data_IF_191364385918
#
_entry.id   IF_191364385918
#
_cell.length_a   1.000
_cell.length_b   1.000
_cell.length_c   1.000
_cell.angle_alpha   90.00
_cell.angle_beta   90.00
_cell.angle_gamma   90.00
#
_symmetry.space_group_name_H-M   'P 1'
#
loop_
_entity.id
_entity.type
_entity.pdbx_description
1 polymer ?
#
# COMPACT_ATOMS: atom_id res chain seq x y z
N UNK A 1 -18.83 -5.77 29.65
CA UNK A 1 -20.21 -5.21 29.17
C UNK A 1 -21.06 -5.68 29.57
N UNK A 2 -21.85 -5.11 30.11
CA UNK A 2 -23.62 -5.38 30.65
C UNK A 2 -24.47 -5.43 29.47
N UNK A 3 -24.13 -5.77 27.98
CA UNK A 3 -25.04 -5.79 27.13
C UNK A 3 -25.06 -7.18 26.58
N UNK A 4 -26.37 -7.91 26.27
CA UNK A 4 -27.79 -6.94 26.07
C UNK A 4 -28.34 -6.98 27.78
N UNK A 5 -28.93 -5.63 28.30
CA UNK A 5 -29.63 -5.08 29.49
C UNK A 5 -30.74 -7.03 29.70
N UNK A 6 -30.65 -6.88 31.45
CA UNK A 6 -31.51 -8.25 31.62
C UNK A 6 -32.87 -7.73 31.30
N UNK A 7 -33.83 -8.48 30.90
CA UNK A 7 -35.29 -7.70 30.42
C UNK A 7 -36.02 -8.13 32.11
N UNK A 8 -36.71 -7.49 32.20
CA UNK A 8 -37.39 -7.45 33.62
C UNK A 8 -38.94 -7.55 33.31
N UNK A 9 -39.89 -8.96 33.28
CA UNK A 9 -41.38 -8.66 33.04
C UNK A 9 -41.86 -7.81 33.38
N UNK A 10 -41.67 -7.34 34.72
CA UNK A 10 -42.44 -7.01 35.59
C UNK A 10 -42.75 -5.09 35.03
N UNK A 11 -41.69 -4.83 34.60
CA UNK A 11 -41.14 -2.99 34.21
C UNK A 11 -40.83 -2.97 32.56
N UNK A 12 -41.66 -2.54 31.82
CA UNK A 12 -42.18 -2.28 30.55
C UNK A 12 -41.25 -3.04 29.24
N UNK A 13 -41.09 -4.72 29.76
CA UNK A 13 -40.24 -5.75 29.05
C UNK A 13 -39.70 -4.95 27.57
N UNK A 14 -41.32 -4.54 27.12
CA UNK A 14 -41.03 -3.91 25.36
C UNK A 14 -39.87 -2.84 25.33
N UNK A 15 -40.32 -2.07 26.21
CA UNK A 15 -39.07 -0.56 26.68
C UNK A 15 -37.82 -1.18 26.58
N UNK A 16 -37.39 -2.27 27.25
CA UNK A 16 -36.02 -2.65 27.78
C UNK A 16 -35.65 -3.61 26.20
N UNK A 17 -36.25 -4.30 25.50
CA UNK A 17 -36.15 -4.72 24.56
C UNK A 17 -36.21 -4.13 23.38
N UNK A 18 -36.35 -3.34 23.08
CA UNK A 18 -36.12 -2.19 22.23
C UNK A 18 -35.14 -1.62 22.17
N UNK A 19 -34.88 -1.05 23.71
CA UNK A 19 -33.39 -0.27 24.02
C UNK A 19 -32.06 -1.39 23.54
N UNK A 20 -32.49 -2.76 23.75
CA UNK A 20 -31.16 -3.35 23.81
C UNK A 20 -31.29 -3.49 21.68
N UNK A 21 -32.32 -3.73 21.02
CA UNK A 21 -32.07 -3.29 19.43
C UNK A 21 -31.54 -2.29 18.83
N UNK A 22 -31.92 -0.86 19.67
CA UNK A 22 -31.31 0.48 19.28
C UNK A 22 -30.31 0.00 19.66
N UNK A 23 -29.35 -0.53 20.70
CA UNK A 23 -28.00 -0.22 20.57
C UNK A 23 -27.20 -1.30 19.79
N UNK A 24 -27.46 -2.19 18.80
CA UNK A 24 -27.14 -2.89 17.81
C UNK A 24 -27.88 -2.69 16.58
N UNK A 25 -28.45 -0.98 16.77
CA UNK A 25 -29.40 -1.46 15.03
C UNK A 25 -28.45 -0.98 13.63
N UNK A 26 -27.26 -0.39 14.16
CA UNK A 26 -26.07 0.38 13.54
C UNK A 26 -25.81 -1.02 12.85
N UNK A 27 -25.82 -2.46 13.69
CA UNK A 27 -25.12 -3.84 12.54
C UNK A 27 -26.01 -3.64 11.58
N UNK A 28 -27.27 -3.52 11.46
CA UNK A 28 -28.78 -3.96 10.74
C UNK A 28 -28.52 -3.30 9.31
N UNK A 29 -27.88 -2.08 9.04
CA UNK A 29 -27.52 -1.05 8.03
C UNK A 29 -27.22 -2.37 6.91
N UNK A 30 -27.94 -1.36 5.42
CA UNK A 30 -27.78 -2.46 4.36
C UNK A 30 -28.25 -4.09 4.87
N UNK A 31 -28.64 -4.53 5.70
CA UNK A 31 -29.05 -5.77 5.80
C UNK A 31 -30.40 -6.00 5.02
N UNK A 32 -30.62 -6.99 4.70
CA UNK A 32 -32.17 -7.47 3.88
C UNK A 32 -33.20 -7.14 4.54
N UNK A 33 -34.20 -6.28 4.08
CA UNK A 33 -35.60 -5.79 4.58
C UNK A 33 -36.66 -7.06 4.37
N UNK A 34 -36.99 -8.17 5.27
CA UNK A 34 -37.90 -9.21 4.76
C UNK A 34 -39.47 -8.23 4.42
N UNK A 35 -39.67 -7.27 4.74
CA UNK A 35 -41.21 -6.80 4.57
C UNK A 35 -41.39 -5.98 3.56
N UNK A 36 -40.27 -5.64 2.69
CA UNK A 36 -40.24 -5.36 1.02
C UNK A 36 -39.57 -6.15 -0.15
N UNK A 37 -39.38 -7.28 0.42
CA UNK A 37 -38.25 -8.35 -0.39
C UNK A 37 -39.23 -9.13 -0.84
N UNK A 38 -39.47 -9.34 -2.07
CA UNK A 38 -40.44 -10.26 -2.93
C UNK A 38 -39.43 -10.40 -4.43
N UNK A 39 -40.02 -11.95 -5.21
CA UNK A 39 -39.41 -12.24 -5.99
C UNK A 39 -37.76 -11.36 -6.69
N UNK A 40 -38.14 -10.60 -7.86
CA UNK A 40 -36.58 -9.62 -8.04
C UNK A 40 -36.67 -8.68 -7.21
N UNK A 41 -37.70 -8.31 -6.00
CA UNK A 41 -37.29 -7.19 -5.17
C UNK A 41 -36.39 -7.46 -4.09
N UNK A 42 -35.59 -6.68 -3.48
CA UNK A 42 -34.82 -7.20 -2.73
C UNK A 42 -34.83 -5.81 -1.76
N UNK A 43 -35.46 -5.33 -0.33
CA UNK A 43 -35.12 -4.24 0.25
C UNK A 43 -33.95 -4.33 0.77
N UNK A 44 -33.15 -3.12 1.09
CA UNK A 44 -32.35 -3.14 2.40
C UNK A 44 -32.85 -2.03 3.40
N UNK A 45 -32.38 -2.59 4.41
CA UNK A 45 -32.63 -1.36 5.73
C UNK A 45 -31.58 -0.34 5.44
N UNK A 46 -32.02 0.69 6.09
CA UNK A 46 -31.16 1.99 6.18
C UNK A 46 -30.99 1.69 7.42
N UNK A 47 -30.21 3.44 8.04
CA UNK A 47 -29.58 3.11 9.67
C UNK A 47 -28.63 4.62 9.41
N UNK A 48 -27.46 4.06 9.99
CA UNK A 48 -26.40 4.99 10.33
C UNK A 48 -25.28 3.82 9.93
N UNK A 49 -24.36 4.34 9.44
CA UNK A 49 -23.11 3.83 8.44
C UNK A 49 -22.50 4.72 8.09
N UNK A 50 -21.05 4.82 8.86
CA UNK A 50 -20.12 5.91 8.31
C UNK A 50 -20.13 6.94 9.08
N UNK A 51 -20.75 7.69 9.54
CA UNK A 51 -21.74 9.11 10.01
C UNK A 51 -22.97 9.56 8.98
N UNK A 52 -22.53 8.67 7.63
CA UNK A 52 -24.36 8.68 7.16
C UNK A 52 -25.49 8.59 8.01
N UNK A 53 -26.47 8.77 7.69
CA UNK A 53 -27.93 8.25 7.87
C UNK A 53 -28.95 7.90 6.55
N UNK A 54 -28.99 6.68 6.18
CA UNK A 54 -29.12 6.00 4.77
C UNK A 54 -30.80 6.16 5.38
N UNK A 55 -31.53 6.33 4.41
CA UNK A 55 -32.86 5.43 4.05
C UNK A 55 -33.00 4.31 4.10
N UNK A 56 -34.15 3.53 4.36
CA UNK A 56 -34.28 2.41 3.35
C UNK A 56 -34.42 2.24 1.85
N UNK A 57 -33.95 1.15 1.08
CA UNK A 57 -34.26 1.34 -0.29
C UNK A 57 -35.00 0.00 -0.47
N UNK A 58 -35.16 -0.07 -1.91
CA UNK A 58 -35.74 -1.38 -2.41
C UNK A 58 -34.99 -1.24 -4.17
N UNK A 59 -34.47 -2.54 -4.21
CA UNK A 59 -34.01 -2.85 -5.37
C UNK A 59 -34.59 -4.29 -6.20
N UNK A 60 -34.68 -3.72 -7.76
CA UNK A 60 -35.37 -4.54 -8.22
C UNK A 60 -34.25 -5.24 -9.19
N UNK A 61 -33.44 -6.17 -8.93
CA UNK A 61 -32.96 -7.51 -10.11
C UNK A 61 -33.51 -7.71 -11.25
N UNK A 62 -32.21 -7.73 -12.55
CA UNK A 62 -32.66 -8.78 -13.26
C UNK A 62 -32.82 -10.15 -13.49
N UNK A 63 -33.63 -10.52 -14.34
CA UNK A 63 -33.76 -12.68 -14.36
C UNK A 63 -32.33 -12.86 -14.61
N UNK A 64 -32.04 -14.15 -14.00
CA UNK A 64 -30.41 -14.82 -13.78
C UNK A 64 -29.70 -14.25 -14.49
N UNK A 65 -29.52 -13.18 -13.53
CA UNK A 65 -28.02 -12.44 -13.33
C UNK A 65 -27.11 -12.38 -11.95
N UNK A 66 -25.97 -12.58 -11.75
CA UNK A 66 -25.14 -12.21 -10.76
C UNK A 66 -25.17 -10.21 -10.29
N UNK A 67 -25.49 -10.05 -9.07
CA UNK A 67 -25.41 -8.62 -9.24
C UNK A 67 -24.41 -8.55 -8.07
N UNK A 68 -23.38 -7.97 -7.98
CA UNK A 68 -22.44 -7.15 -7.07
C UNK A 68 -23.17 -6.31 -6.12
N UNK A 69 -23.24 -6.04 -4.95
CA UNK A 69 -23.88 -4.69 -4.39
C UNK A 69 -22.50 -4.70 -3.63
N UNK A 70 -22.61 -3.39 -3.46
CA UNK A 70 -21.86 -2.59 -2.74
C UNK A 70 -22.13 -1.69 -2.00
N UNK A 71 -21.42 -0.52 -1.59
CA UNK A 71 -21.73 0.89 -0.91
C UNK A 71 -20.42 1.65 -1.14
N UNK A 72 -20.95 2.67 -1.55
CA UNK A 72 -19.97 3.82 -2.06
C UNK A 72 -19.51 4.44 -0.72
N UNK A 73 -18.13 4.14 -0.11
CA UNK A 73 -17.60 5.32 0.92
C UNK A 73 -17.76 6.53 0.73
N UNK A 74 -18.00 6.82 0.07
CA UNK A 74 -17.77 8.94 -0.03
C UNK A 74 -19.36 9.15 0.85
N UNK A 75 -20.35 8.41 0.41
CA UNK A 75 -21.17 8.93 0.71
C UNK A 75 -22.63 8.26 1.03
N UNK A 76 -21.79 6.39 0.92
CA UNK A 76 -23.01 5.14 1.96
C UNK A 76 -23.72 4.63 1.29
N UNK A 77 -24.10 5.26 -0.45
CA UNK A 77 -25.19 4.82 -1.44
C UNK A 77 -24.93 3.56 -1.56
N UNK A 78 -25.90 2.45 -1.79
CA UNK A 78 -25.78 1.71 -2.19
C UNK A 78 -25.11 1.45 -3.97
N UNK A 79 -24.66 0.53 -4.69
CA UNK A 79 -24.48 0.37 -6.20
C UNK A 79 -24.37 -0.74 -6.04
N UNK A 80 -25.17 -0.96 -7.47
CA UNK A 80 -25.72 -2.47 -7.74
C UNK A 80 -25.09 -2.88 -9.45
N UNK A 81 -24.22 -3.67 -9.12
CA UNK A 81 -23.91 -3.92 -10.52
C UNK A 81 -23.29 -5.14 -10.79
N UNK A 82 -23.88 -5.65 -12.13
CA UNK A 82 -23.46 -6.83 -12.80
C UNK A 82 -21.71 -7.31 -12.70
N UNK A 83 -21.07 -6.13 -13.11
CA UNK A 83 -19.45 -6.25 -13.17
C UNK A 83 -18.96 -6.21 -11.76
N UNK A 84 -17.46 -6.51 -11.21
CA UNK A 84 -17.28 -6.98 -9.87
C UNK A 84 -16.04 -5.83 -9.72
N UNK A 85 -15.95 -4.64 -10.53
CA UNK A 85 -14.90 -3.42 -10.52
C UNK A 85 -15.49 -2.86 -9.08
N UNK A 86 -16.25 -2.44 -8.74
CA UNK A 86 -16.74 -1.56 -7.45
C UNK A 86 -16.48 -2.28 -6.60
N UNK A 87 -16.76 -3.69 -6.46
CA UNK A 87 -16.95 -4.84 -5.62
C UNK A 87 -15.47 -5.02 -5.03
N UNK A 88 -14.52 -4.69 -6.27
CA UNK A 88 -13.45 -5.14 -5.54
C UNK A 88 -12.47 -4.40 -5.50
N UNK A 89 -12.95 -2.96 -5.89
CA UNK A 89 -12.38 -1.79 -5.39
C UNK A 89 -12.90 -1.47 -3.67
N UNK A 90 -12.01 -1.96 -3.02
CA UNK A 90 -11.92 -1.80 -1.35
C UNK A 90 -11.47 -0.45 -0.96
N UNK A 91 -11.07 0.40 -1.85
CA UNK A 91 -10.34 1.73 -1.29
C UNK A 91 -11.92 2.47 -1.44
N UNK A 92 -12.46 1.99 -2.28
CA UNK A 92 -13.42 3.64 -2.65
C UNK A 92 -14.72 2.92 -2.10
N UNK A 93 -14.94 1.52 -2.13
CA UNK A 93 -16.28 0.94 -1.96
C UNK A 93 -16.04 0.03 -0.86
N UNK A 94 -17.46 -0.34 -0.27
CA UNK A 94 -17.16 -1.63 0.99
C UNK A 94 -18.24 -2.33 0.49
N UNK A 95 -17.96 -4.14 1.11
CA UNK A 95 -19.18 -5.26 0.04
C UNK A 95 -20.14 -5.29 1.02
N UNK A 96 -21.11 -5.27 0.64
CA UNK A 96 -22.14 -5.72 0.90
C UNK A 96 -22.55 -6.96 0.87
N UNK A 97 -23.13 -7.65 -0.27
CA UNK A 97 -22.94 -9.37 -0.86
C UNK A 97 -22.88 -9.20 -2.05
N UNK A 98 -23.20 -10.73 -2.98
CA UNK A 98 -23.61 -11.05 -4.01
C UNK A 98 -25.00 -11.37 -4.26
N UNK A 99 -25.65 -11.12 -5.38
CA UNK A 99 -27.09 -11.48 -4.99
C UNK A 99 -27.41 -12.67 -6.64
N UNK A 100 -27.73 -13.80 -6.36
CA UNK A 100 -27.92 -14.86 -7.79
C UNK A 100 -28.91 -14.61 -7.60
N UNK A 101 -30.50 -14.13 -8.84
CA UNK A 101 -31.45 -14.37 -9.21
C UNK A 101 -31.88 -15.04 -10.79
N UNK A 102 -32.96 -15.68 -10.96
CA UNK A 102 -33.37 -16.57 -11.46
C UNK A 102 -34.63 -16.21 -12.45
N UNK A 103 -35.29 -16.61 -13.59
CA UNK A 103 -36.50 -16.15 -13.75
C UNK A 103 -37.61 -15.51 -12.96
N UNK A 104 -37.97 -15.95 -11.39
CA UNK A 104 -38.61 -15.52 -10.76
C UNK A 104 -38.02 -14.96 -9.06
N UNK A 105 -36.69 -14.88 -9.01
CA UNK A 105 -36.49 -14.58 -7.83
C UNK A 105 -34.72 -14.75 -7.72
N UNK A 106 -34.91 -13.94 -6.28
CA UNK A 106 -33.35 -14.22 -6.05
C UNK A 106 -33.16 -15.96 -5.43
N UNK A 107 -31.98 -16.40 -5.63
CA UNK A 107 -31.55 -18.04 -5.42
C UNK A 107 -30.66 -18.21 -4.94
N UNK A 108 -29.67 -17.44 -4.67
CA UNK A 108 -28.44 -17.05 -4.11
C UNK A 108 -28.22 -15.64 -3.70
N UNK A 109 -27.25 -15.63 -2.16
CA UNK A 109 -26.89 -14.58 -1.13
C UNK A 109 -25.65 -15.12 -0.58
N UNK A 110 -24.36 -14.34 -1.05
CA UNK A 110 -23.37 -14.48 -0.70
C UNK A 110 -23.21 -13.41 0.34
N UNK A 111 -23.13 -13.09 1.28
CA UNK A 111 -23.15 -11.96 2.57
C UNK A 111 -22.08 -11.68 2.98
N UNK A 112 -21.12 -11.01 2.84
CA UNK A 112 -19.77 -10.40 2.61
C UNK A 112 -19.87 -9.45 3.95
N UNK A 113 -21.12 -8.65 4.03
CA UNK A 113 -20.97 -8.06 5.15
C UNK A 113 -19.85 -7.57 6.75
N UNK A 114 -19.90 -8.78 7.02
CA UNK A 114 -18.96 -9.13 8.36
C UNK A 114 -17.48 -9.78 7.24
N UNK A 115 -17.12 -9.58 6.23
CA UNK A 115 -15.82 -10.77 5.73
C UNK A 115 -15.09 -9.23 5.33
N UNK A 116 -13.88 -9.76 4.74
CA UNK A 116 -13.19 -8.93 4.23
C UNK A 116 -13.42 -7.54 3.43
N UNK A 117 -13.44 -6.18 3.71
CA UNK A 117 -13.74 -5.76 2.93
C UNK A 117 -15.57 -5.20 2.78
N UNK A 118 -16.17 -5.82 3.93
CA UNK A 118 -17.37 -5.52 4.14
C UNK A 118 -17.77 -4.54 5.25
N UNK A 119 -19.16 -3.77 4.79
CA UNK A 119 -19.28 -2.44 5.49
C UNK A 119 -19.14 -2.22 7.25
N UNK A 120 -19.58 -3.89 7.72
CA UNK A 120 -19.34 -4.30 9.31
C UNK A 120 -17.85 -4.89 9.40
N UNK A 121 -17.09 -4.94 8.78
CA UNK A 121 -16.06 -5.16 8.63
C UNK A 121 -15.51 -6.73 8.72
N UNK A 122 -14.60 -7.21 8.34
CA UNK A 122 -13.45 -8.70 8.83
C UNK A 122 -12.65 -7.16 8.90
N UNK A 123 -12.01 -7.69 10.00
CA UNK A 123 -10.50 -6.82 10.84
C UNK A 123 -9.71 -7.13 10.01
N UNK A 124 -8.96 -6.05 9.44
CA UNK A 124 -8.40 -6.24 8.23
C UNK A 124 -7.29 -6.96 8.15
N UNK A 125 -7.06 -7.98 7.21
CA UNK A 125 -5.68 -9.12 6.74
C UNK A 125 -5.13 -8.39 6.44
N UNK A 126 -4.46 -6.58 6.72
CA UNK A 126 -4.00 -5.68 5.86
C UNK A 126 -2.96 -5.31 6.80
N UNK A 127 -2.49 -5.55 7.28
CA UNK A 127 -0.77 -4.83 7.71
C UNK A 127 -0.47 -4.14 6.06
N UNK A 128 -0.23 -2.94 5.92
CA UNK A 128 0.27 -2.47 4.74
C UNK A 128 1.52 -3.16 4.41
N UNK A 129 1.74 -3.83 3.23
CA UNK A 129 2.98 -4.78 3.14
C UNK A 129 4.12 -3.91 2.79
N UNK A 130 5.53 -3.80 3.88
CA UNK A 130 6.34 -2.90 3.75
C UNK A 130 6.56 -2.78 2.51
N UNK A 131 7.39 -1.46 2.32
CA UNK A 131 7.88 -0.97 1.24
C UNK A 131 8.47 -1.90 0.65
N UNK A 132 8.60 -2.36 -0.84
CA UNK A 132 9.67 -3.05 -1.26
C UNK A 132 10.56 -2.18 -2.12
N UNK A 133 10.30 -1.17 -1.87
CA UNK A 133 11.65 -0.50 -2.28
C UNK A 133 12.11 0.48 -1.16
N UNK A 134 13.60 0.04 -1.22
CA UNK A 134 14.55 1.05 -0.18
C UNK A 134 15.26 2.35 -1.13
N UNK A 135 15.00 3.32 -0.42
CA UNK A 135 15.56 4.30 -1.16
C UNK A 135 17.11 5.00 -0.42
N UNK A 136 17.78 4.60 0.34
CA UNK A 136 18.74 4.95 1.05
C UNK A 136 19.83 3.99 1.31
N UNK A 137 19.76 2.71 0.60
CA UNK A 137 21.02 1.84 0.89
C UNK A 137 22.30 2.66 0.43
N UNK A 138 23.22 1.86 1.03
CA UNK A 138 24.70 2.24 0.63
C UNK A 138 25.80 1.15 0.95
N UNK A 139 26.67 2.08 0.02
CA UNK A 139 28.23 1.10 -0.09
C UNK A 139 28.86 2.18 0.37
N UNK A 140 29.67 1.93 1.72
CA UNK A 140 30.79 2.62 2.23
C UNK A 140 32.49 2.49 2.06
N UNK A 141 33.08 2.90 1.91
CA UNK A 141 34.54 2.75 2.36
C UNK A 141 35.70 3.35 2.18
N UNK A 142 36.96 3.47 2.16
CA UNK A 142 38.15 3.91 2.89
C UNK A 142 39.23 3.53 2.39
N UNK A 143 39.98 4.88 1.68
CA UNK A 143 41.39 3.98 0.72
C UNK A 143 42.12 5.08 1.90
N UNK A 144 43.38 4.15 2.59
CA UNK A 144 44.40 4.87 3.18
C UNK A 144 45.42 5.72 2.55
N UNK A 145 45.76 4.95 1.54
CA UNK A 145 46.83 5.83 0.11
C UNK A 145 45.98 5.67 -1.09
N UNK A 146 46.03 6.48 -1.33
CA UNK A 146 45.26 6.75 -2.59
C UNK A 146 46.54 7.09 -3.76
N UNK A 147 46.55 5.96 -4.76
CA UNK A 147 47.11 6.14 -5.86
C UNK A 147 46.26 6.67 -7.38
N UNK A 148 46.64 6.78 -8.35
CA UNK A 148 45.92 7.03 -9.12
C UNK A 148 45.51 5.28 -10.36
N UNK A 149 44.61 5.21 -9.86
CA UNK A 149 44.44 3.86 -10.39
C UNK A 149 42.72 3.06 -10.23
N UNK A 150 41.80 2.50 -10.94
CA UNK A 150 41.49 1.79 -10.70
C UNK A 150 41.02 1.14 -9.01
N UNK A 151 39.73 1.02 -8.07
CA UNK A 151 39.85 0.20 -6.99
C UNK A 151 38.45 -0.13 -7.01
N UNK A 152 38.44 -1.53 -6.96
CA UNK A 152 36.67 -2.19 -6.98
C UNK A 152 36.53 -2.06 -5.85
N UNK A 153 35.45 -1.42 -5.52
CA UNK A 153 34.46 -1.61 -3.78
C UNK A 153 33.70 -2.64 -4.24
N UNK A 154 33.26 -2.80 -4.97
CA UNK A 154 32.27 -4.04 -4.54
C UNK A 154 32.36 -5.23 -5.85
N UNK A 155 32.89 -6.07 -5.93
CA UNK A 155 32.80 -7.49 -6.38
C UNK A 155 31.69 -8.22 -7.08
N UNK A 156 31.00 -8.15 -7.86
CA UNK A 156 30.09 -9.38 -8.14
C UNK A 156 28.38 -9.09 -7.25
N UNK A 157 27.92 -7.51 -7.56
CA UNK A 157 26.89 -7.16 -6.64
C UNK A 157 25.70 -7.94 -6.75
N UNK A 158 25.34 -8.71 -5.19
CA UNK A 158 24.29 -9.29 -5.01
C UNK A 158 23.18 -9.05 -5.36
N UNK A 159 22.48 -7.76 -5.93
CA UNK A 159 21.69 -7.57 -6.13
C UNK A 159 21.58 -6.27 -7.47
N UNK A 160 20.78 -5.53 -7.78
CA UNK A 160 20.63 -4.47 -8.94
C UNK A 160 20.42 -3.41 -8.29
N UNK A 161 20.35 -2.17 -8.52
CA UNK A 161 20.15 -0.60 -8.02
C UNK A 161 20.16 0.48 -8.73
N UNK A 162 19.87 1.51 -8.42
CA UNK A 162 19.82 2.63 -9.20
C UNK A 162 21.00 3.70 -8.03
N UNK A 163 22.12 3.97 -8.38
CA UNK A 163 23.16 4.71 -7.73
C UNK A 163 22.08 6.19 -8.10
N UNK A 164 22.51 6.99 -6.87
CA UNK A 164 21.95 8.54 -6.67
C UNK A 164 22.40 9.47 -6.14
N UNK A 165 23.47 9.02 -5.25
CA UNK A 165 24.53 10.02 -5.06
C UNK A 165 25.83 9.30 -4.42
N UNK A 166 27.22 10.18 -5.04
CA UNK A 166 28.08 9.78 -4.14
C UNK A 166 28.67 10.86 -3.39
N UNK A 167 29.40 10.57 -2.38
CA UNK A 167 29.96 11.40 -1.45
C UNK A 167 31.29 11.24 -1.04
N UNK A 168 32.31 11.81 -1.19
CA UNK A 168 33.85 11.78 -0.71
C UNK A 168 34.11 12.93 0.13
N UNK A 169 35.43 12.79 1.02
CA UNK A 169 36.13 13.10 1.77
C UNK A 169 37.58 12.87 2.27
N UNK A 170 38.42 13.70 1.63
CA UNK A 170 39.99 12.96 2.40
C UNK A 170 40.44 13.91 3.59
N UNK A 171 41.08 13.05 4.37
CA UNK A 171 41.88 13.79 5.72
C UNK A 171 43.08 14.95 4.80
N UNK A 172 43.50 14.57 3.90
CA UNK A 172 44.74 15.72 3.14
C UNK A 172 44.79 15.24 1.86
N UNK A 173 45.32 16.32 1.02
CA UNK A 173 45.57 16.47 -0.18
C UNK A 173 44.10 16.06 -1.13
N UNK A 174 43.68 16.14 -2.70
CA UNK A 174 43.07 15.93 -3.40
C UNK A 174 43.00 15.10 -4.69
N UNK A 175 42.24 14.61 -5.10
CA UNK A 175 41.97 13.75 -6.15
C UNK A 175 40.79 13.88 -6.75
N UNK A 176 40.53 13.39 -7.95
CA UNK A 176 39.46 13.55 -9.31
C UNK A 176 38.96 12.05 -8.53
N UNK A 177 38.02 11.36 -8.32
CA UNK A 177 37.49 10.00 -7.84
C UNK A 177 36.23 10.24 -9.02
N UNK A 178 36.52 9.52 -10.28
CA UNK A 178 35.49 8.54 -11.31
C UNK A 178 34.81 7.58 -10.46
N UNK A 179 33.40 7.48 -9.86
CA UNK A 179 32.72 6.33 -9.85
C UNK A 179 32.13 5.62 -11.40
N UNK A 180 31.76 4.01 -11.08
CA UNK A 180 31.90 3.53 -12.30
C UNK A 180 31.00 1.92 -12.14
N UNK A 181 30.03 1.81 -13.56
CA UNK A 181 29.46 0.61 -13.25
C UNK A 181 30.63 -0.66 -14.09
N UNK A 182 30.86 -1.85 -13.43
CA UNK A 182 32.23 -2.39 -14.69
C UNK A 182 33.10 -1.51 -14.82
N UNK A 183 33.18 -0.84 -16.30
CA UNK A 183 34.19 0.14 -17.19
C UNK A 183 33.31 1.66 -17.18
N UNK A 184 32.01 1.68 -17.41
CA UNK A 184 31.36 2.62 -17.66
C UNK A 184 31.32 3.59 -16.63
N UNK A 185 31.82 4.60 -17.00
CA UNK A 185 31.54 5.82 -15.73
C UNK A 185 29.65 6.53 -15.70
N UNK A 186 29.84 6.54 -14.29
CA UNK A 186 28.41 7.48 -14.21
C UNK A 186 27.84 8.41 -14.77
N UNK A 187 27.28 8.61 -14.98
CA UNK A 187 26.23 10.03 -15.90
C UNK A 187 26.62 11.15 -14.70
N UNK A 188 27.33 12.25 -14.90
CA UNK A 188 27.65 13.63 -14.10
C UNK A 188 28.72 14.04 -14.07
N UNK A 189 28.91 14.66 -13.07
CA UNK A 189 30.51 15.36 -12.37
C UNK A 189 31.25 14.01 -11.75
N UNK A 190 32.51 13.92 -11.75
CA UNK A 190 32.83 12.93 -10.92
C UNK A 190 33.40 14.02 -9.74
N UNK A 191 33.90 13.69 -8.86
CA UNK A 191 34.10 14.50 -7.27
C UNK A 191 35.52 14.33 -7.08
N UNK A 192 35.88 16.14 -7.09
CA UNK A 192 36.41 16.80 -6.74
C UNK A 192 37.04 17.07 -4.98
N UNK A 193 37.60 15.08 -4.61
CA UNK A 193 37.75 15.02 -3.25
C UNK A 193 38.78 15.93 -2.83
N UNK A 194 38.60 16.19 -1.64
CA UNK A 194 39.73 17.27 -0.74
C UNK A 194 39.04 17.05 1.07
N UNK A 195 39.63 17.71 1.49
CA UNK A 195 39.27 17.88 2.90
C UNK A 195 38.02 18.31 3.51
N UNK A 196 37.19 19.23 2.28
CA UNK A 196 36.02 19.51 2.16
C UNK A 196 34.71 18.35 1.59
N UNK A 197 34.18 18.02 2.15
CA UNK A 197 32.81 16.96 1.73
C UNK A 197 32.56 17.44 0.82
N UNK A 198 32.56 16.58 -0.38
CA UNK A 198 31.73 16.84 -1.67
C UNK A 198 30.32 15.29 -2.19
N UNK A 199 29.02 15.95 -2.40
CA UNK A 199 28.29 14.98 -2.64
C UNK A 199 27.97 15.41 -4.18
N UNK A 200 28.16 14.18 -5.16
CA UNK A 200 27.61 14.90 -6.45
C UNK A 200 26.37 13.48 -6.60
N UNK A 201 25.16 14.19 -7.81
CA UNK A 201 23.81 13.82 -7.82
C UNK A 201 23.83 12.93 -9.12
N UNK A 202 23.48 11.53 -9.51
CA UNK A 202 23.93 11.23 -10.48
C UNK A 202 22.55 10.75 -11.05
N UNK A 203 22.48 11.14 -12.65
CA UNK A 203 20.28 10.96 -12.82
C UNK A 203 20.92 9.69 -13.84
N UNK A 204 21.81 8.98 -14.65
CA UNK A 204 21.93 8.32 -15.95
C UNK A 204 23.37 7.50 -15.90
N UNK A 205 23.19 6.23 -16.76
CA UNK A 205 23.83 5.21 -16.84
C UNK A 205 24.63 4.83 -15.48
N UNK A 206 23.61 4.93 -14.33
CA UNK A 206 23.87 4.72 -12.87
C UNK A 206 23.01 3.71 -12.12
N UNK A 207 22.38 2.39 -13.39
CA UNK A 207 21.79 1.16 -12.95
C UNK A 207 22.58 0.16 -13.11
N UNK A 208 23.43 -0.37 -12.05
CA UNK A 208 23.85 -1.42 -11.82
C UNK A 208 22.87 -2.92 -11.81
N UNK A 209 23.67 -3.99 -12.06
CA UNK A 209 22.73 -5.02 -12.16
C UNK A 209 23.16 -6.36 -11.15
N UNK A 210 22.53 -7.28 -10.68
CA UNK A 210 23.45 -8.73 -10.08
C UNK A 210 24.25 -9.30 -10.67
N UNK A 211 25.56 -9.29 -10.08
CA UNK A 211 26.96 -9.69 -10.61
C UNK A 211 27.81 -8.55 -10.99
N UNK A 212 27.16 -6.99 -11.29
CA UNK A 212 28.40 -5.86 -11.98
C UNK A 212 29.30 -5.68 -10.89
N UNK A 213 30.32 -5.17 -11.18
CA UNK A 213 31.08 -4.70 -10.16
C UNK A 213 31.22 -3.21 -10.33
N UNK A 214 31.42 -2.56 -8.88
CA UNK A 214 31.26 -1.21 -8.86
C UNK A 214 32.87 -0.86 -8.46
N UNK A 215 33.10 0.60 -9.54
CA UNK A 215 34.68 0.68 -9.23
C UNK A 215 34.63 2.06 -9.05
N UNK A 216 35.64 2.95 -8.63
CA UNK A 216 35.99 4.09 -8.49
C UNK A 216 37.26 3.88 -9.34
N UNK A 217 37.26 5.12 -10.15
CA UNK A 217 38.72 5.21 -10.69
C UNK A 217 39.59 7.02 -10.37
N UNK A 218 40.32 6.79 -9.36
CA UNK A 218 40.89 7.81 -9.24
C UNK A 218 41.78 8.61 -10.02
N UNK A 219 42.20 9.93 -10.57
CA UNK A 219 43.03 10.31 -11.72
C UNK A 219 43.43 11.91 -10.41
N UNK A 220 44.62 12.23 -11.50
CA UNK A 220 45.36 13.88 -10.60
C UNK A 220 45.83 13.59 -9.40
N UNK A 221 45.64 12.60 -8.92
CA UNK A 221 46.11 12.76 -6.90
C UNK A 221 47.46 13.35 -7.06
N UNK A 222 46.99 14.33 -6.13
CA UNK A 222 47.88 15.19 -5.16
C UNK A 222 47.83 14.83 -3.94
N UNK A 223 49.09 14.35 -3.61
CA UNK A 223 49.40 13.44 -2.07
C UNK A 223 47.77 13.09 -1.31
N UNK A 224 46.82 13.22 -1.91
CA UNK A 224 45.60 12.68 -1.68
C UNK A 224 45.82 11.42 -0.27
N UNK A 225 45.39 11.39 1.00
CA UNK A 225 45.37 10.53 2.13
C UNK A 225 44.11 10.28 2.45
N UNK A 226 43.71 9.22 3.10
CA UNK A 226 42.69 9.01 3.46
C UNK A 226 41.61 9.54 2.91
N UNK A 227 40.88 8.96 1.88
CA UNK A 227 39.71 9.11 1.00
C UNK A 227 38.82 8.15 1.70
N UNK A 228 37.41 8.87 2.42
CA UNK A 228 36.04 8.10 2.60
C UNK A 228 35.36 8.44 1.09
N UNK A 229 34.00 7.74 1.16
CA UNK A 229 33.31 7.56 0.41
C UNK A 229 32.07 7.01 0.37
N UNK A 230 30.84 7.62 0.02
CA UNK A 230 29.51 6.83 0.60
C UNK A 230 29.01 6.64 -1.32
N UNK A 231 28.69 5.54 -1.62
CA UNK A 231 27.46 5.53 -2.74
C UNK A 231 26.49 5.23 -2.44
N UNK A 232 25.21 6.07 -2.33
CA UNK A 232 23.95 6.36 -2.59
C UNK A 232 23.16 5.18 -3.26
N UNK A 233 22.57 4.40 -2.91
CA UNK A 233 21.30 3.58 -4.37
C UNK A 233 20.05 3.42 -3.94
N UNK A 234 19.19 3.15 -5.15
CA UNK A 234 17.61 2.55 -4.38
C UNK A 234 17.81 1.19 -5.03
N UNK A 235 17.09 0.65 -4.48
CA UNK A 235 16.66 -0.67 -5.02
C UNK A 235 15.35 -1.46 -4.57
N UNK A 236 14.64 -2.65 -5.51
CA UNK A 236 13.17 -2.65 -5.08
C UNK A 236 13.67 -4.07 -4.75
N UNK A 237 13.31 -4.43 -3.26
CA UNK A 237 13.12 -6.02 -2.98
C UNK A 237 12.22 -7.06 -3.54
N UNK A 238 12.51 -8.31 -3.93
CA UNK A 238 11.59 -9.30 -4.76
C UNK A 238 10.77 -9.61 -3.89
#
# INVERSE_FOLDING_TARGET
MTFPQTINASASPEVQVNENFLGIAWTGCYSNKPSTTTGLVRGYNGGRWGGFSKSDENHTFGTSVTTYVSVDKSDGTLDFSTANTNYNNDTDYARVEIVVTDGSGVTGVTDDRGGPGGVHGGGSAGGSGASTTQTDEMMAGYIGTVADKSYKIVVKAAHGGTITETTTISESGTVTATFKINTTALGGTANSVSSSEQSQAHASSNVFVAGDDIVITTTSNSACLGMSFTIKYTRTLA
#
